data_IF_966489462949
#
_entry.id   IF_966489462949
#
_cell.length_a   1.000
_cell.length_b   1.000
_cell.length_c   1.000
_cell.angle_alpha   90.00
_cell.angle_beta   90.00
_cell.angle_gamma   90.00
#
_symmetry.space_group_name_H-M   'P 1'
#
loop_
_entity.id
_entity.type
_entity.pdbx_description
1 polymer ?
#
# COMPACT_ATOMS: atom_id res chain seq x y z
N UNK A 1 -25.62 2.10 -12.65
CA UNK A 1 -24.05 3.25 -12.15
C UNK A 1 -23.71 3.31 -10.82
N UNK A 2 -22.38 2.62 -10.87
CA UNK A 2 -22.17 1.77 -9.88
C UNK A 2 -21.83 3.48 -9.17
N UNK A 3 -22.28 3.72 -7.68
CA UNK A 3 -22.18 4.80 -6.74
C UNK A 3 -21.10 4.38 -5.37
N UNK A 4 -19.70 4.61 -5.63
CA UNK A 4 -19.31 4.50 -4.15
C UNK A 4 -19.53 5.71 -3.10
N UNK A 5 -19.92 5.43 -1.92
CA UNK A 5 -20.46 6.45 -0.60
C UNK A 5 -18.74 7.41 -0.47
N UNK A 6 -17.81 6.93 -0.87
CA UNK A 6 -16.56 7.13 0.11
C UNK A 6 -16.70 6.95 1.23
N UNK A 7 -15.14 7.67 1.93
CA UNK A 7 -15.16 6.98 3.34
C UNK A 7 -16.31 8.52 4.56
N UNK A 8 -16.78 7.54 5.68
CA UNK A 8 -17.56 8.22 6.41
C UNK A 8 -16.90 8.06 7.72
N UNK A 9 -16.84 8.68 8.70
CA UNK A 9 -16.29 9.09 10.32
C UNK A 9 -14.87 9.70 10.45
N UNK A 10 -14.42 9.08 11.19
CA UNK A 10 -13.13 10.42 11.75
C UNK A 10 -11.77 10.29 10.89
N UNK A 11 -11.89 10.40 9.83
CA UNK A 11 -10.93 10.58 8.67
C UNK A 11 -10.22 10.89 9.11
N UNK A 12 -10.02 11.84 10.17
CA UNK A 12 -8.45 12.13 10.89
C UNK A 12 -7.79 11.23 11.61
N UNK A 13 -8.56 9.63 11.86
CA UNK A 13 -7.61 9.13 12.53
C UNK A 13 -6.89 7.55 11.72
N UNK A 14 -7.40 8.09 10.40
CA UNK A 14 -6.84 7.12 8.85
C UNK A 14 -5.52 7.20 8.80
N UNK A 15 -4.75 6.41 8.34
CA UNK A 15 -3.72 6.65 7.89
C UNK A 15 -3.54 7.56 6.68
N UNK A 16 -2.53 7.79 6.22
CA UNK A 16 -2.11 8.43 4.98
C UNK A 16 -2.91 7.78 3.82
N UNK A 17 -3.24 8.81 2.73
CA UNK A 17 -4.09 8.13 2.15
C UNK A 17 -3.44 6.98 1.00
N UNK A 18 -2.06 6.88 0.85
CA UNK A 18 -1.35 6.23 -0.15
C UNK A 18 -0.85 4.75 0.47
N UNK A 19 -0.71 5.17 1.98
CA UNK A 19 -0.56 3.87 2.94
C UNK A 19 -2.03 2.86 2.88
N UNK A 20 -3.10 3.73 2.71
CA UNK A 20 -4.85 3.12 2.51
C UNK A 20 -4.70 2.42 1.11
N UNK A 21 -3.95 3.28 0.67
CA UNK A 21 -4.26 2.17 -0.99
C UNK A 21 -3.53 1.32 -1.04
N UNK A 22 -2.51 0.79 -0.66
CA UNK A 22 -1.58 -0.34 -0.83
C UNK A 22 -2.84 -1.44 0.49
N UNK A 23 -3.00 -0.85 1.83
CA UNK A 23 -3.05 -1.71 2.88
C UNK A 23 -4.65 -2.47 2.38
N UNK A 24 -5.72 -1.86 1.33
CA UNK A 24 -7.07 -2.01 1.55
C UNK A 24 -7.49 -2.87 0.28
N UNK A 25 -5.41 -3.37 -0.36
CA UNK A 25 -5.62 -4.39 -0.81
C UNK A 25 -5.43 -6.48 -0.32
N UNK A 26 -5.01 -5.84 0.97
CA UNK A 26 -5.45 -7.12 1.72
C UNK A 26 -6.64 -6.82 2.78
N UNK A 27 -7.48 -7.52 2.55
CA UNK A 27 -8.89 -7.64 3.04
C UNK A 27 -9.23 -7.67 4.49
N UNK A 28 -8.32 -8.49 4.90
CA UNK A 28 -7.88 -9.13 6.13
C UNK A 28 -6.95 -8.57 7.19
N UNK A 29 -6.58 -7.13 7.06
CA UNK A 29 -5.64 -5.87 7.26
C UNK A 29 -3.83 -6.83 7.76
N UNK A 30 -3.68 -7.86 7.11
CA UNK A 30 -2.88 -8.49 7.48
C UNK A 30 -1.15 -7.79 7.04
N UNK A 31 -1.79 -6.73 6.03
CA UNK A 31 -0.25 -6.10 5.72
C UNK A 31 0.13 -4.66 6.73
N UNK A 32 0.43 -4.77 7.28
CA UNK A 32 0.11 -3.44 8.19
C UNK A 32 0.62 -2.06 7.95
N UNK A 33 0.17 -1.05 8.43
CA UNK A 33 0.83 0.33 8.29
C UNK A 33 1.93 0.73 7.76
N UNK A 34 2.77 0.28 9.29
CA UNK A 34 3.81 0.74 9.15
C UNK A 34 5.08 -0.17 8.65
N UNK A 35 4.30 -1.38 8.27
CA UNK A 35 5.60 -1.65 7.10
C UNK A 35 5.05 -1.52 5.56
N UNK A 36 3.96 -0.83 5.51
CA UNK A 36 3.75 -0.04 3.96
C UNK A 36 4.82 1.01 4.25
N UNK A 37 4.90 1.88 5.12
CA UNK A 37 5.42 3.01 5.52
C UNK A 37 7.06 2.74 5.12
N UNK A 38 7.22 1.98 5.94
CA UNK A 38 8.64 1.15 5.78
C UNK A 38 9.47 0.57 4.68
N UNK A 39 8.49 0.31 3.60
CA UNK A 39 8.64 -0.37 2.36
C UNK A 39 8.50 0.73 1.24
N UNK A 40 7.96 1.84 1.75
CA UNK A 40 7.92 3.08 0.84
C UNK A 40 9.14 3.93 0.87
N UNK A 41 9.47 4.14 2.05
CA UNK A 41 10.90 4.59 2.68
C UNK A 41 11.87 3.96 2.02
N UNK A 42 11.88 2.79 2.40
CA UNK A 42 13.42 1.57 1.46
C UNK A 42 13.44 2.09 0.31
N UNK A 43 12.36 2.08 -0.89
CA UNK A 43 11.70 2.27 -2.04
C UNK A 43 12.38 3.82 -2.15
N UNK A 44 12.02 4.86 -1.86
CA UNK A 44 12.31 5.79 -1.94
C UNK A 44 14.58 6.33 -1.67
N UNK A 45 14.46 5.26 -0.44
CA UNK A 45 15.94 5.51 -0.59
C UNK A 45 17.23 4.89 -0.87
N UNK A 46 16.09 4.09 -2.64
CA UNK A 46 16.61 3.27 -3.12
C UNK A 46 17.58 1.96 -3.01
N UNK A 47 17.13 1.85 -1.66
CA UNK A 47 17.59 0.25 -0.76
C UNK A 47 16.86 -0.96 -1.32
N UNK A 48 15.74 -0.58 -1.80
CA UNK A 48 14.68 -1.70 -2.38
C UNK A 48 14.23 -1.29 -3.91
N UNK A 49 14.20 -2.86 -4.63
CA UNK A 49 13.46 -2.11 -6.31
C UNK A 49 11.70 -2.25 -5.43
N UNK A 50 11.21 -1.11 -6.30
CA UNK A 50 9.79 -1.59 -6.24
C UNK A 50 8.99 -2.61 -6.28
N UNK A 51 9.59 -3.54 -7.24
CA UNK A 51 9.06 -5.07 -7.90
C UNK A 51 9.25 -5.79 -6.21
N UNK A 52 10.73 -5.86 -5.84
CA UNK A 52 11.00 -6.63 -4.41
C UNK A 52 10.26 -5.93 -3.43
N UNK A 53 9.78 -5.33 -3.31
CA UNK A 53 8.91 -4.44 -2.12
C UNK A 53 7.80 -5.24 -2.07
N UNK A 54 7.36 -4.74 -3.43
CA UNK A 54 6.12 -5.25 -3.81
C UNK A 54 5.42 -6.93 -3.27
N UNK A 55 6.47 -7.82 -3.61
CA UNK A 55 6.33 -9.07 -3.32
C UNK A 55 6.87 -9.53 -2.37
N UNK A 56 7.62 -8.71 -1.06
CA UNK A 56 7.94 -9.12 -0.03
C UNK A 56 6.35 -8.17 1.04
N UNK A 57 5.71 -7.40 0.82
CA UNK A 57 4.33 -7.08 0.93
C UNK A 57 3.56 -8.53 0.81
N UNK A 58 3.36 -8.42 -0.09
CA UNK A 58 2.42 -9.91 -0.35
C UNK A 58 2.37 -10.76 -0.16
N UNK A 59 3.79 -11.47 0.89
CA UNK A 59 3.92 -12.46 1.57
C UNK A 59 3.40 -12.44 3.08
N UNK A 60 2.93 -11.18 3.40
CA UNK A 60 2.55 -10.99 4.39
C UNK A 60 0.28 -11.41 4.18
N UNK A 61 0.29 -11.67 2.82
CA UNK A 61 -1.11 -11.89 3.05
C UNK A 61 -1.08 -13.11 2.70
N UNK A 62 -1.89 -14.01 3.41
CA UNK A 62 -2.27 -15.62 3.66
C UNK A 62 -3.38 -15.81 2.44
N UNK A 63 -4.36 -14.86 2.29
CA UNK A 63 -5.77 -15.24 1.33
C UNK A 63 -4.89 -15.15 -0.08
N UNK A 64 -4.17 -14.14 -0.97
CA UNK A 64 -3.86 -14.15 -2.10
C UNK A 64 -4.88 -13.21 -2.38
N UNK A 65 -5.89 -11.96 -1.87
CA UNK A 65 -6.05 -11.04 -2.07
C UNK A 65 -5.14 -9.38 -2.92
N UNK A 66 -3.84 -9.87 -2.21
CA UNK A 66 -3.05 -8.42 -2.12
C UNK A 66 -2.63 -8.73 -3.58
N UNK A 67 -2.69 -7.43 -4.66
CA UNK A 67 -2.32 -6.82 -5.87
C UNK A 67 -0.71 -6.76 -5.83
N UNK A 68 0.65 -7.83 -6.49
CA UNK A 68 1.43 -7.13 -6.16
C UNK A 68 2.02 -6.25 -7.42
N UNK A 69 1.27 -6.66 -7.77
CA UNK A 69 1.40 -5.41 -9.63
C UNK A 69 1.24 -4.38 -9.43
N UNK A 70 0.00 -4.21 -8.89
CA UNK A 70 -0.58 -2.53 -8.57
C UNK A 70 0.48 -2.29 -7.23
N UNK A 71 0.75 -2.84 -6.24
CA UNK A 71 1.62 -2.68 -5.45
C UNK A 71 3.23 -2.31 -5.87
N UNK A 72 3.58 -2.61 -7.04
CA UNK A 72 4.81 -2.50 -7.50
C UNK A 72 4.61 -0.77 -8.45
N UNK A 73 3.45 -0.69 -8.57
CA UNK A 73 2.98 0.65 -9.69
C UNK A 73 2.85 1.93 -8.39
N UNK A 74 2.58 1.21 -7.20
CA UNK A 74 2.14 2.69 -6.33
C UNK A 74 3.74 3.22 -5.98
N UNK A 75 4.25 1.86 -5.56
CA UNK A 75 5.49 2.38 -4.72
C UNK A 75 6.88 3.08 -5.76
N UNK A 76 5.94 2.58 -6.86
CA UNK A 76 6.97 3.17 -8.50
C UNK A 76 6.50 5.01 -8.30
N UNK A 77 5.57 5.34 -8.12
CA UNK A 77 4.80 6.56 -8.38
C UNK A 77 5.11 7.06 -6.84
N UNK A 78 5.49 6.52 -6.20
CA UNK A 78 5.94 7.23 -4.50
C UNK A 78 7.41 7.46 -4.80
N UNK A 79 7.83 6.59 -5.04
CA UNK A 79 9.78 7.11 -5.46
C UNK A 79 9.28 8.57 -6.09
N UNK A 80 8.77 8.42 -7.15
CA UNK A 80 8.95 10.25 -7.74
C UNK A 80 8.54 11.08 -7.72
N UNK A 81 8.02 10.57 -6.34
CA UNK A 81 7.32 11.90 -5.21
C UNK A 81 5.87 12.27 -5.67
N UNK A 82 5.44 11.11 -6.21
CA UNK A 82 3.89 11.93 -6.96
C UNK A 82 2.80 10.73 -5.49
N UNK A 83 2.51 11.65 -4.59
CA UNK A 83 1.41 10.62 -3.29
C UNK A 83 0.33 10.72 -3.40
#
# INVERSE_FOLDING_TARGET
MEHSLGFWGAKDKLPERHILEIHTMCGHGMVSFNFIRKMIEQVKLGRLTPKKAAKILAKCCECGAFNPKRAELLLERFRKGLT
#
